data_IF_050663536447
#
_entry.id   IF_050663536447
#
_cell.length_a   1.000
_cell.length_b   1.000
_cell.length_c   1.000
_cell.angle_alpha   90.00
_cell.angle_beta   90.00
_cell.angle_gamma   90.00
#
_symmetry.space_group_name_H-M   'P 1'
#
loop_
_entity.id
_entity.type
_entity.pdbx_description
1 polymer ?
#
# COMPACT_ATOMS: atom_id res chain seq x y z
N UNK A 1 31.14 -20.69 -16.25
CA UNK A 1 30.71 -20.61 -15.23
C UNK A 1 30.52 -19.18 -14.28
N UNK A 2 29.51 -18.37 -14.87
CA UNK A 2 29.09 -16.80 -14.23
C UNK A 2 27.94 -17.13 -13.46
N UNK A 3 28.85 -15.87 -12.03
CA UNK A 3 28.45 -15.56 -11.23
C UNK A 3 27.18 -14.69 -11.71
N UNK A 4 26.16 -14.84 -11.46
CA UNK A 4 25.32 -13.24 -11.29
C UNK A 4 25.24 -12.71 -10.40
N UNK A 5 26.14 -11.34 -10.10
CA UNK A 5 25.99 -10.66 -8.75
C UNK A 5 24.31 -10.07 -8.67
N UNK A 6 23.83 -10.54 -7.40
CA UNK A 6 22.53 -10.06 -7.07
C UNK A 6 22.82 -8.42 -6.93
N UNK A 7 21.96 -7.21 -7.38
CA UNK A 7 22.26 -5.92 -6.83
C UNK A 7 22.02 -5.65 -5.38
N UNK A 8 22.54 -4.49 -4.80
CA UNK A 8 22.38 -4.16 -3.72
C UNK A 8 21.10 -3.95 -2.91
N UNK A 9 20.75 -4.98 -1.99
CA UNK A 9 19.31 -4.69 -1.68
C UNK A 9 18.92 -3.20 -0.49
N UNK A 10 18.36 -2.17 -1.25
CA UNK A 10 18.56 -0.52 -0.78
C UNK A 10 18.24 -0.92 0.61
N UNK A 11 19.38 -0.98 1.51
CA UNK A 11 18.85 -1.09 2.90
C UNK A 11 18.23 0.53 3.94
N UNK A 12 18.39 1.37 2.79
CA UNK A 12 17.62 2.90 3.54
C UNK A 12 16.31 2.92 3.08
N UNK A 13 15.36 2.04 2.49
CA UNK A 13 14.14 1.98 2.04
C UNK A 13 13.30 1.80 2.89
N UNK A 14 13.71 0.83 4.19
CA UNK A 14 12.90 0.50 5.60
C UNK A 14 12.13 1.63 6.07
N UNK A 15 12.79 2.93 5.87
CA UNK A 15 12.25 3.83 7.37
C UNK A 15 11.83 5.41 6.59
N UNK A 16 12.32 5.39 5.42
CA UNK A 16 11.73 6.51 4.37
C UNK A 16 10.61 5.69 3.52
N UNK A 17 9.24 6.27 4.36
CA UNK A 17 8.03 5.79 3.77
C UNK A 17 7.87 6.58 2.55
N UNK A 18 8.32 5.32 1.24
CA UNK A 18 8.01 5.90 -0.39
C UNK A 18 7.14 5.46 -0.72
N UNK A 19 6.12 5.75 -1.98
CA UNK A 19 5.74 4.73 -2.75
C UNK A 19 6.49 3.87 -3.37
N UNK A 20 5.84 2.53 -3.45
CA UNK A 20 6.51 1.61 -4.15
C UNK A 20 6.79 1.86 -5.24
N UNK A 21 5.69 2.13 -6.08
CA UNK A 21 5.74 3.12 -7.71
C UNK A 21 7.10 4.27 -8.32
N UNK A 22 7.65 4.97 -7.00
CA UNK A 22 8.62 5.83 -6.88
C UNK A 22 9.74 5.32 -6.79
N UNK A 23 10.12 4.00 -6.17
CA UNK A 23 11.01 3.24 -6.20
C UNK A 23 11.61 2.60 -6.82
N UNK A 24 10.07 2.29 -7.74
CA UNK A 24 10.38 1.48 -8.88
C UNK A 24 10.93 2.48 -10.13
N UNK A 25 10.54 3.58 -10.00
CA UNK A 25 10.41 4.44 -10.93
C UNK A 25 12.03 4.78 -11.20
N UNK A 26 12.60 5.21 -9.46
CA UNK A 26 13.80 5.64 -9.47
C UNK A 26 15.11 4.78 -9.81
N UNK A 27 14.72 3.42 -10.11
CA UNK A 27 15.28 2.21 -10.41
C UNK A 27 15.30 2.17 -11.80
N UNK A 28 14.74 3.73 -12.38
CA UNK A 28 14.69 3.37 -14.27
C UNK A 28 13.76 2.06 -14.75
N UNK A 29 12.96 1.46 -13.75
CA UNK A 29 12.22 0.41 -14.28
C UNK A 29 10.40 0.89 -14.26
N UNK A 30 9.68 -0.02 -14.88
CA UNK A 30 8.61 0.11 -14.89
C UNK A 30 7.63 -0.49 -14.17
N UNK A 31 6.76 0.77 -13.35
CA UNK A 31 5.63 0.09 -12.62
C UNK A 31 4.26 -0.21 -13.15
N UNK A 32 3.51 -1.11 -12.58
CA UNK A 32 2.37 -1.39 -12.81
C UNK A 32 1.65 -1.91 -11.82
N UNK A 33 -0.02 -1.68 -11.53
CA UNK A 33 -0.64 -2.29 -10.75
C UNK A 33 -1.64 -2.71 -11.21
N UNK A 34 -2.38 -3.96 -10.44
CA UNK A 34 -3.37 -5.20 -10.69
C UNK A 34 -4.37 -4.73 -9.44
N UNK A 35 -5.30 -4.17 -9.87
CA UNK A 35 -6.38 -4.49 -8.75
C UNK A 35 -7.29 -5.37 -8.98
N UNK A 36 -6.87 -6.31 -7.62
CA UNK A 36 -7.60 -7.35 -7.29
C UNK A 36 -9.49 -7.27 -6.80
N UNK A 37 -9.11 -6.33 -5.64
CA UNK A 37 -10.13 -6.19 -4.61
C UNK A 37 -10.76 -4.41 -4.71
N UNK A 38 -11.48 -3.56 -4.85
CA UNK A 38 -11.78 -2.28 -4.86
C UNK A 38 -12.99 -2.30 -4.19
N UNK A 39 -13.80 -2.76 -2.77
CA UNK A 39 -14.90 -2.38 -2.16
C UNK A 39 -14.81 -1.13 -1.13
N UNK A 40 -16.25 -0.79 -0.74
CA UNK A 40 -16.95 -0.54 0.10
C UNK A 40 -17.70 -1.95 1.53
N UNK A 41 -16.43 -1.42 2.50
CA UNK A 41 -17.11 -2.72 3.03
C UNK A 41 -17.24 -2.30 4.52
N UNK A 42 -18.01 -3.25 5.67
CA UNK A 42 -18.19 -2.91 7.36
C UNK A 42 -16.97 -3.79 7.72
N UNK A 43 -15.78 -2.55 8.45
CA UNK A 43 -14.94 -3.14 9.35
C UNK A 43 -15.39 -4.62 10.22
N UNK A 44 -14.11 -5.23 9.82
CA UNK A 44 -14.37 -6.33 10.59
C UNK A 44 -13.52 -6.27 12.04
N UNK A 45 -13.40 -7.14 13.10
CA UNK A 45 -12.90 -6.63 14.39
C UNK A 45 -11.05 -6.19 14.02
N UNK A 46 -10.19 -7.16 13.52
CA UNK A 46 -9.36 -6.98 12.36
C UNK A 46 -8.99 -5.45 12.25
N UNK A 47 -9.99 -5.32 10.98
CA UNK A 47 -9.94 -3.93 10.26
C UNK A 47 -9.72 -2.81 11.30
N UNK A 48 -10.82 -2.91 11.85
CA UNK A 48 -11.21 -2.18 12.85
C UNK A 48 -10.50 -1.35 13.95
N UNK A 49 -9.47 -2.20 14.39
CA UNK A 49 -8.48 -2.91 15.31
C UNK A 49 -7.26 -1.62 14.26
N UNK A 50 -6.94 -2.31 13.17
CA UNK A 50 -5.89 -1.77 13.09
C UNK A 50 -6.20 -0.21 12.53
N UNK A 51 -7.13 0.44 12.19
CA UNK A 51 -7.93 1.79 11.96
C UNK A 51 -8.14 2.46 13.07
N UNK A 52 -8.31 2.01 14.06
CA UNK A 52 -9.01 2.62 15.43
C UNK A 52 -9.89 3.49 15.49
N UNK A 53 -10.51 2.45 15.02
CA UNK A 53 -12.44 2.64 14.58
C UNK A 53 -13.50 1.41 15.29
N UNK A 54 -14.74 1.99 15.18
CA UNK A 54 -15.71 0.75 15.86
C UNK A 54 -15.90 -0.62 14.82
N UNK A 55 -15.85 -1.67 15.81
CA UNK A 55 -16.23 -2.62 14.30
C UNK A 55 -18.20 -2.46 13.73
N UNK A 56 -17.82 -2.52 12.67
CA UNK A 56 -18.97 -2.12 11.58
C UNK A 56 -18.97 -0.80 10.62
N UNK A 57 -17.63 -0.04 11.64
CA UNK A 57 -17.09 1.22 10.89
C UNK A 57 -17.48 1.05 9.17
N UNK A 58 -17.86 1.48 8.31
CA UNK A 58 -17.94 2.03 6.78
C UNK A 58 -16.45 2.06 6.19
N UNK A 59 -15.57 1.16 5.07
CA UNK A 59 -14.24 1.76 5.59
C UNK A 59 -14.39 1.01 3.78
N UNK A 60 -13.08 1.51 3.15
CA UNK A 60 -12.72 1.47 1.82
C UNK A 60 -11.60 0.13 2.28
N UNK A 61 -12.12 -1.17 1.37
CA UNK A 61 -10.87 -2.11 1.29
C UNK A 61 -10.26 -2.25 -0.16
N UNK A 62 -9.14 -2.23 -0.55
CA UNK A 62 -8.21 -2.50 -1.79
C UNK A 62 -7.17 -3.34 -1.15
N UNK A 63 -7.59 -4.93 -2.52
CA UNK A 63 -6.22 -5.27 -2.39
C UNK A 63 -5.52 -5.25 -4.24
N UNK A 64 -4.18 -5.37 -4.15
CA UNK A 64 -3.69 -5.06 -5.17
C UNK A 64 -2.43 -5.55 -5.35
N UNK A 65 -1.67 -6.22 -6.71
CA UNK A 65 -0.46 -6.39 -7.25
C UNK A 65 0.36 -5.37 -7.74
N UNK A 66 1.04 -5.29 -7.46
CA UNK A 66 2.32 -4.14 -7.73
C UNK A 66 3.73 -4.99 -8.30
N UNK A 67 4.10 -4.58 -9.62
CA UNK A 67 5.21 -5.34 -10.41
C UNK A 67 6.02 -4.32 -11.16
N UNK A 68 6.95 -4.69 -11.52
CA UNK A 68 8.37 -4.32 -11.57
C UNK A 68 8.88 -4.86 -12.76
N UNK A 69 8.68 -4.22 -14.11
CA UNK A 69 9.02 -5.08 -15.31
C UNK A 69 8.44 -6.33 -15.62
N UNK A 70 6.70 -6.26 -15.32
CA UNK A 70 6.42 -7.30 -15.72
C UNK A 70 6.31 -8.54 -14.38
N UNK A 71 7.19 -8.35 -13.85
CA UNK A 71 7.38 -9.26 -12.67
C UNK A 71 6.50 -8.94 -11.02
N UNK A 72 6.09 -9.27 -10.21
CA UNK A 72 4.86 -9.24 -9.49
C UNK A 72 6.21 -8.86 -8.15
N UNK A 73 6.07 -8.18 -7.28
CA UNK A 73 6.57 -7.72 -6.35
C UNK A 73 6.24 -7.20 -4.76
N UNK A 74 4.96 -6.71 -4.74
CA UNK A 74 4.27 -6.86 -3.70
C UNK A 74 2.76 -6.76 -3.88
N UNK A 75 1.72 -7.45 -2.99
CA UNK A 75 1.20 -7.20 -2.67
C UNK A 75 0.40 -6.10 -2.13
N UNK A 76 -0.39 -5.33 -1.92
CA UNK A 76 -1.03 -4.29 -0.69
C UNK A 76 -2.54 -4.95 -0.64
N UNK A 77 -2.72 -4.48 0.47
CA UNK A 77 -4.18 -5.15 1.37
C UNK A 77 -4.27 -3.71 2.43
N UNK A 78 -4.77 -2.63 2.01
CA UNK A 78 -5.44 -1.61 2.36
C UNK A 78 -6.81 -1.35 2.78
N UNK A 79 -6.62 -1.12 4.01
CA UNK A 79 -8.14 -0.53 4.45
C UNK A 79 -8.30 1.31 4.78
N UNK A 80 -9.10 1.98 4.63
CA UNK A 80 -9.30 3.28 4.94
C UNK A 80 -10.67 3.45 5.81
N UNK A 81 -10.64 4.55 6.49
CA UNK A 81 -11.90 4.90 6.54
C UNK A 81 -12.89 5.93 5.47
N UNK A 82 -13.54 5.59 5.22
CA UNK A 82 -14.48 5.73 4.28
C UNK A 82 -15.13 7.19 4.45
N UNK A 83 -15.26 7.80 5.67
CA UNK A 83 -15.34 9.40 5.91
C UNK A 83 -14.31 10.18 6.04
N UNK A 84 -13.18 9.49 5.95
CA UNK A 84 -12.14 10.44 5.54
C UNK A 84 -11.47 10.50 4.38
N UNK A 85 -11.67 9.48 3.54
CA UNK A 85 -11.31 10.00 2.06
C UNK A 85 -12.21 9.06 1.53
N UNK A 86 -13.62 10.27 1.27
CA UNK A 86 -14.58 9.55 0.53
C UNK A 86 -14.22 9.24 -1.22
N UNK A 87 -13.43 9.86 -2.00
CA UNK A 87 -13.23 9.24 -3.39
C UNK A 87 -12.69 8.59 -3.38
N UNK A 88 -12.16 7.85 -2.43
CA UNK A 88 -10.51 6.80 -2.53
C UNK A 88 -11.44 5.43 -3.69
N UNK A 89 -12.39 5.39 -3.64
CA UNK A 89 -13.43 4.16 -4.37
C UNK A 89 -13.30 4.89 -6.28
N UNK A 90 -13.33 6.08 -6.02
CA UNK A 90 -13.61 6.78 -7.48
C UNK A 90 -11.96 6.73 -8.33
N UNK A 91 -10.87 6.63 -7.64
CA UNK A 91 -9.47 6.47 -7.78
C UNK A 91 -9.13 5.82 -9.13
N UNK A 92 -8.77 5.65 -10.15
CA UNK A 92 -7.75 5.28 -11.05
C UNK A 92 -6.21 4.47 -10.38
N UNK A 93 -6.55 3.33 -9.54
CA UNK A 93 -5.60 2.81 -9.28
C UNK A 93 -4.07 1.85 -10.04
N UNK A 94 -4.68 2.03 -11.47
CA UNK A 94 -3.74 1.84 -12.53
C UNK A 94 -2.91 2.89 -12.97
N UNK A 95 -3.11 4.12 -12.87
CA UNK A 95 -2.36 5.08 -12.62
C UNK A 95 -1.76 6.11 -11.81
N UNK A 96 -2.43 5.29 -10.67
CA UNK A 96 -1.93 5.97 -9.28
C UNK A 96 -2.05 4.59 -8.48
N UNK A 97 -1.14 5.39 -7.00
CA UNK A 97 -0.99 4.32 -6.19
C UNK A 97 -1.95 5.14 -4.86
N UNK A 98 -2.48 3.56 -3.85
CA UNK A 98 -3.21 4.28 -2.78
C UNK A 98 -2.10 5.05 -1.91
N UNK A 99 -0.42 4.51 -1.87
CA UNK A 99 -0.07 5.71 -1.25
C UNK A 99 0.24 7.29 -1.85
N UNK A 100 0.06 7.02 -2.88
CA UNK A 100 0.87 8.56 -3.82
C UNK A 100 -0.88 9.12 -3.59
N UNK A 101 -2.12 8.67 -3.69
CA UNK A 101 -3.60 9.26 -3.74
C UNK A 101 -3.15 10.02 -2.02
N UNK A 102 -3.03 9.03 -1.32
CA UNK A 102 -3.62 9.37 -0.13
C UNK A 102 -2.50 10.45 0.63
N UNK A 103 -1.73 9.99 0.00
CA UNK A 103 -0.17 11.32 0.44
C UNK A 103 -0.86 12.51 0.41
N UNK A 104 -1.45 12.93 -0.81
CA UNK A 104 -2.45 14.35 -1.61
C UNK A 104 -3.01 14.94 -0.66
N UNK A 105 -3.71 13.74 0.07
CA UNK A 105 -4.99 14.26 0.87
C UNK A 105 -4.67 14.66 2.26
N UNK A 106 -3.51 13.80 2.53
CA UNK A 106 -2.99 14.21 3.99
C UNK A 106 -1.87 13.59 4.08
N UNK A 107 -0.47 13.84 4.22
CA UNK A 107 1.02 13.87 4.42
C UNK A 107 0.82 12.63 5.71
N UNK A 108 1.61 11.64 4.78
CA UNK A 108 1.24 10.62 5.99
C UNK A 108 2.35 10.48 7.01
N UNK A 109 2.42 11.68 7.97
CA UNK A 109 3.31 12.03 8.76
C UNK A 109 3.82 10.73 9.92
N UNK A 110 3.19 10.15 10.52
CA UNK A 110 3.30 9.32 11.69
C UNK A 110 2.41 7.98 10.96
N UNK A 111 3.31 6.74 11.30
CA UNK A 111 2.90 5.31 10.96
C UNK A 111 3.79 4.31 11.91
N UNK A 112 3.20 3.42 12.66
CA UNK A 112 3.76 2.49 12.98
C UNK A 112 3.99 1.46 11.66
N UNK A 113 5.41 1.05 11.56
CA UNK A 113 5.66 0.05 11.15
C UNK A 113 6.48 -1.45 11.38
N UNK A 114 5.14 -2.84 11.11
CA UNK A 114 5.70 -4.00 11.72
C UNK A 114 6.37 -5.25 10.40
N UNK A 115 7.80 -5.33 10.71
CA UNK A 115 8.20 -5.95 9.67
C UNK A 115 8.55 -7.27 10.31
N UNK A 116 8.02 -8.51 9.43
CA UNK A 116 7.52 -9.90 9.76
C UNK A 116 8.54 -10.51 8.46
N UNK A 117 9.06 -12.08 8.92
CA UNK A 117 9.37 -12.75 8.29
C UNK A 117 8.34 -13.69 8.40
N UNK A 118 7.60 -14.09 7.35
CA UNK A 118 6.44 -14.79 6.64
C UNK A 118 6.65 -15.89 5.77
N UNK A 119 5.82 -17.17 6.30
CA UNK A 119 5.67 -17.79 4.54
C UNK A 119 3.98 -17.41 4.33
N UNK A 120 4.34 -17.16 3.13
CA UNK A 120 3.45 -16.63 1.89
C UNK A 120 2.43 -17.69 1.96
N UNK A 121 0.69 -17.81 2.19
CA UNK A 121 -0.17 -17.92 2.05
C UNK A 121 -0.07 -18.66 0.47
N UNK A 122 -0.63 -19.69 0.11
CA UNK A 122 -0.76 -20.36 -1.16
C UNK A 122 -1.37 -19.81 -2.40
N UNK A 123 -2.59 -18.79 -1.65
CA UNK A 123 -3.03 -17.48 -2.76
C UNK A 123 -1.66 -16.59 -3.07
N UNK A 124 -1.15 -16.09 -1.50
CA UNK A 124 -0.17 -14.62 -1.75
C UNK A 124 1.12 -15.87 -2.74
N UNK A 125 1.17 -16.90 -2.77
CA UNK A 125 2.04 -17.36 -3.59
C UNK A 125 1.53 -17.04 -5.04
N UNK A 126 0.65 -17.39 -5.18
CA UNK A 126 0.62 -17.75 -6.63
C UNK A 126 0.40 -16.21 -6.99
N UNK A 127 -0.05 -15.34 -6.20
CA UNK A 127 -0.08 -13.47 -6.90
C UNK A 127 1.18 -13.40 -6.68
N UNK A 128 2.27 -13.87 -6.24
CA UNK A 128 3.69 -13.05 -5.88
C UNK A 128 4.28 -14.15 -7.26
N UNK A 129 3.79 -15.13 -7.78
CA UNK A 129 4.87 -16.18 -8.42
C UNK A 129 6.10 -16.65 -7.65
N UNK A 130 5.65 -16.59 -6.45
CA UNK A 130 6.94 -17.78 -5.71
C UNK A 130 6.43 -18.82 -5.16
N UNK A 131 7.28 -19.12 -4.76
CA UNK A 131 7.13 -20.99 -4.38
C UNK A 131 6.90 -21.04 -2.52
N UNK A 132 6.02 -21.90 -2.19
CA UNK A 132 5.77 -21.70 -0.60
C UNK A 132 7.07 -21.56 0.41
N UNK A 133 7.90 -21.94 -0.01
CA UNK A 133 9.46 -21.60 0.80
C UNK A 133 10.25 -20.64 0.64
N UNK A 134 9.82 -19.74 -0.60
CA UNK A 134 10.27 -18.33 -0.53
C UNK A 134 10.11 -17.39 0.76
N UNK A 135 11.33 -17.09 1.25
CA UNK A 135 11.51 -16.06 2.09
C UNK A 135 10.51 -14.63 1.99
N UNK A 136 9.94 -14.66 2.58
CA UNK A 136 8.49 -13.39 1.82
C UNK A 136 8.70 -12.34 3.34
N UNK A 137 8.75 -11.00 3.48
CA UNK A 137 8.47 -10.06 4.16
C UNK A 137 7.08 -9.57 3.90
N UNK A 138 6.42 -9.59 5.28
CA UNK A 138 5.43 -8.61 5.39
C UNK A 138 5.44 -7.49 6.07
N UNK A 139 5.38 -6.57 5.74
CA UNK A 139 5.28 -5.03 6.02
C UNK A 139 3.51 -4.72 6.13
N UNK A 140 3.48 -4.68 7.85
CA UNK A 140 2.08 -3.78 8.35
C UNK A 140 2.36 -2.37 8.63
N UNK A 141 1.79 -1.22 7.63
CA UNK A 141 2.05 -0.31 8.23
C UNK A 141 0.10 0.54 8.40
N UNK A 142 0.71 0.72 9.57
CA UNK A 142 -0.71 1.71 9.88
C UNK A 142 -0.43 3.48 9.82
N UNK A 143 -1.11 4.18 9.20
CA UNK A 143 -0.81 5.58 9.27
C UNK A 143 -1.83 6.44 10.04
N UNK A 144 -1.32 7.41 10.40
CA UNK A 144 -2.70 8.31 10.78
C UNK A 144 -2.41 9.49 10.40
N UNK A 145 -3.41 10.36 9.80
CA UNK A 145 -3.60 11.18 9.36
C UNK A 145 -3.47 12.29 11.01
N UNK A 146 -2.28 13.49 10.85
CA UNK A 146 -2.06 14.11 11.90
C UNK A 146 -3.13 14.57 11.97
N UNK A 147 -4.13 15.11 13.43
CA UNK A 147 -5.22 16.10 13.58
C UNK A 147 -4.86 17.46 13.89
N UNK A 148 -4.07 17.91 13.43
CA UNK A 148 -3.73 19.79 13.27
C UNK A 148 -3.72 19.85 12.02
N UNK A 149 -4.02 19.99 10.76
CA UNK A 149 -4.51 20.53 9.68
C UNK A 149 -5.94 20.44 10.13
N UNK A 150 -6.02 21.86 9.64
CA UNK A 150 -7.35 22.94 9.47
C UNK A 150 -7.73 22.58 7.88
N UNK A 151 -8.61 22.17 7.98
CA UNK A 151 -9.13 21.48 6.25
C UNK A 151 -9.01 23.03 5.53
N UNK A 152 -8.59 23.10 4.61
CA UNK A 152 -7.42 23.42 3.13
C UNK A 152 -8.93 23.65 2.49
N UNK A 153 -9.73 24.77 2.34
CA UNK A 153 -11.00 25.16 1.74
C UNK A 153 -10.79 24.87 -0.09
N UNK A 154 -11.27 24.51 -0.50
CA UNK A 154 -11.31 24.78 -2.23
C UNK A 154 -11.04 25.73 -3.15
N UNK A 155 -10.01 25.85 -3.29
CA UNK A 155 -9.51 27.27 -4.02
C UNK A 155 -10.39 27.04 -5.14
N UNK A 156 -11.59 27.82 -5.47
CA UNK A 156 -12.68 28.11 -6.55
C UNK A 156 -11.78 28.62 -7.30
N UNK A 157 -11.27 28.71 -8.45
CA UNK A 157 -11.14 29.67 -9.54
C UNK A 157 -11.98 30.26 -10.29
N UNK A 158 -11.38 31.62 -10.91
CA UNK A 158 -11.80 32.37 -10.85
C UNK A 158 -11.58 32.77 -12.42
#
# INVERSE_FOLDING_TARGET
MGTFVAEPKGQSALFEVRSIAAEIVARHHQHRCEVLLLEETRADHIQATALSVPEGTRIFHSLMVHYENEVPVQIEDRCVNAAVVPDYLHQDYTATTPHDYLSLIAPLTEGEHIVEAVQATAEECALLHIHAHDPCLLIRRRTVDNPHRLPRAPAVPR
#
